data_IF_047401069180
#
_entry.id   IF_047401069180
#
_cell.length_a   1.000
_cell.length_b   1.000
_cell.length_c   1.000
_cell.angle_alpha   90.00
_cell.angle_beta   90.00
_cell.angle_gamma   90.00
#
_symmetry.space_group_name_H-M   'P 1'
#
loop_
_entity.id
_entity.type
_entity.pdbx_description
1 polymer ?
#
# COMPACT_ATOMS: atom_id res chain seq x y z
N UNK A 1 -10.13 11.69 -6.38
CA UNK A 1 -8.88 11.57 -6.02
C UNK A 1 -8.61 9.92 -5.77
N UNK A 2 -8.05 9.12 -6.68
CA UNK A 2 -7.19 7.51 -6.41
C UNK A 2 -6.01 7.40 -6.33
N UNK A 3 -5.49 6.21 -6.69
CA UNK A 3 -4.40 5.43 -6.18
C UNK A 3 -3.51 4.84 -7.50
N UNK A 4 -4.25 5.63 -8.88
CA UNK A 4 -3.11 4.96 -10.35
C UNK A 4 -2.29 5.90 -10.38
N UNK A 5 -1.74 6.92 -9.74
CA UNK A 5 -0.66 7.48 -10.19
C UNK A 5 0.24 7.06 -9.28
N UNK A 6 0.14 6.61 -8.00
CA UNK A 6 1.07 6.58 -6.92
C UNK A 6 1.62 5.25 -7.56
N UNK A 7 0.49 3.83 -7.49
CA UNK A 7 0.91 2.68 -8.49
C UNK A 7 1.99 2.88 -9.79
N UNK A 8 1.77 3.60 -10.35
CA UNK A 8 2.34 3.79 -11.73
C UNK A 8 3.91 4.56 -11.27
N UNK A 9 4.09 5.61 -10.70
CA UNK A 9 5.54 5.88 -10.06
C UNK A 9 5.79 4.97 -8.85
N UNK A 10 5.21 3.91 -8.25
CA UNK A 10 5.69 3.46 -7.48
C UNK A 10 6.46 2.29 -7.92
N UNK A 11 6.06 1.66 -8.95
CA UNK A 11 6.64 0.65 -9.91
C UNK A 11 7.41 1.45 -11.62
N UNK A 12 7.92 2.76 -11.06
CA UNK A 12 8.46 3.10 -11.97
C UNK A 12 8.07 3.38 -13.45
N UNK A 13 6.49 3.01 -13.96
CA UNK A 13 6.15 2.36 -14.96
C UNK A 13 5.90 4.12 -16.17
N UNK A 14 6.72 4.67 -16.87
CA UNK A 14 6.08 5.34 -18.01
C UNK A 14 4.70 5.30 -18.50
N UNK A 15 4.41 6.77 -18.37
CA UNK A 15 2.84 6.87 -18.67
C UNK A 15 2.45 6.49 -20.00
N UNK A 16 3.38 6.60 -21.04
CA UNK A 16 3.27 6.10 -22.07
C UNK A 16 3.41 4.30 -22.25
N UNK A 17 3.53 3.70 -21.70
CA UNK A 17 3.73 2.09 -20.97
C UNK A 17 2.16 1.71 -20.90
N UNK A 18 2.06 2.49 -19.84
CA UNK A 18 0.49 2.24 -18.92
C UNK A 18 -0.44 2.25 -19.78
N UNK A 19 -0.38 3.63 -21.14
CA UNK A 19 -1.64 4.28 -21.54
C UNK A 19 -1.44 2.92 -23.24
N UNK A 20 -0.49 2.06 -23.23
CA UNK A 20 -0.59 1.77 -24.18
C UNK A 20 -0.66 0.43 -24.16
N UNK A 21 -0.70 -0.27 -22.86
CA UNK A 21 -1.76 -1.32 -22.44
C UNK A 21 -2.53 -1.29 -21.89
N UNK A 22 -3.25 -0.58 -21.30
CA UNK A 22 -4.70 0.17 -21.58
C UNK A 22 -5.41 0.48 -22.85
N UNK A 23 -4.94 0.59 -23.98
CA UNK A 23 -5.63 0.64 -25.02
C UNK A 23 -6.18 2.39 -24.82
N UNK A 24 -5.65 3.28 -24.30
CA UNK A 24 -6.07 4.77 -23.69
C UNK A 24 -4.76 5.63 -24.17
N UNK A 25 -5.69 6.59 -24.49
CA UNK A 25 -4.68 8.04 -25.43
C UNK A 25 -4.04 8.55 -23.85
N UNK A 26 -2.75 8.82 -23.73
CA UNK A 26 -1.97 9.16 -22.67
C UNK A 26 -3.00 10.81 -21.95
N UNK A 27 -3.70 11.19 -22.69
CA UNK A 27 -4.46 12.25 -21.77
C UNK A 27 -5.29 11.84 -20.99
N UNK A 28 -5.87 10.47 -21.64
CA UNK A 28 -6.70 10.41 -20.66
C UNK A 28 -6.49 9.54 -19.76
N UNK A 29 -5.19 8.30 -19.64
CA UNK A 29 -4.77 8.20 -18.40
C UNK A 29 -4.39 9.51 -18.04
N UNK A 30 -3.48 9.97 -17.93
CA UNK A 30 -3.87 10.85 -16.95
C UNK A 30 -4.80 11.63 -16.49
N UNK A 31 -5.85 11.52 -17.04
CA UNK A 31 -7.64 12.34 -16.49
C UNK A 31 -7.57 11.44 -15.59
N UNK A 32 -7.11 10.36 -15.56
CA UNK A 32 -8.06 9.26 -14.64
C UNK A 32 -7.01 9.31 -13.57
N UNK A 33 -5.70 9.20 -13.47
CA UNK A 33 -5.06 9.71 -12.38
C UNK A 33 -5.29 11.38 -11.37
N UNK A 34 -5.19 11.89 -11.95
CA UNK A 34 -5.82 13.23 -11.86
C UNK A 34 -7.17 13.34 -10.84
N UNK A 35 -7.73 11.99 -10.98
CA UNK A 35 -9.41 12.27 -11.12
C UNK A 35 -10.49 13.44 -11.27
N UNK A 36 -10.03 13.63 -13.06
CA UNK A 36 -10.58 14.48 -13.55
C UNK A 36 -11.51 13.79 -14.44
N UNK A 37 -11.34 12.49 -14.68
CA UNK A 37 -12.39 11.71 -14.93
C UNK A 37 -12.28 10.30 -14.59
N UNK A 38 -13.40 9.79 -14.15
CA UNK A 38 -13.76 9.12 -13.59
C UNK A 38 -13.91 7.65 -14.92
N UNK A 39 -12.92 6.26 -14.28
CA UNK A 39 -12.55 5.06 -15.13
C UNK A 39 -14.03 4.41 -15.02
N UNK A 40 -14.47 4.03 -16.16
CA UNK A 40 -15.46 2.82 -16.04
C UNK A 40 -15.16 1.75 -15.48
N UNK A 41 -16.20 0.93 -14.88
CA UNK A 41 -16.12 -0.23 -14.03
C UNK A 41 -14.98 -1.43 -15.00
N UNK A 42 -15.32 -1.79 -15.78
CA UNK A 42 -14.38 -2.33 -16.78
C UNK A 42 -13.06 -2.01 -16.69
N UNK A 43 -12.76 -0.42 -17.21
CA UNK A 43 -11.56 -0.07 -16.79
C UNK A 43 -11.01 0.25 -15.56
N UNK A 44 -11.39 0.16 -14.16
CA UNK A 44 -10.87 -0.15 -13.16
C UNK A 44 -10.63 -1.86 -13.42
N UNK A 45 -10.79 -2.64 -13.43
CA UNK A 45 -10.95 -3.69 -13.68
C UNK A 45 -9.74 -3.60 -14.49
N UNK A 46 -9.46 -3.84 -15.60
CA UNK A 46 -8.15 -3.71 -16.26
C UNK A 46 -6.85 -3.11 -15.72
N UNK A 47 -7.24 -2.02 -15.14
CA UNK A 47 -5.69 -0.96 -14.06
C UNK A 47 -5.88 -1.94 -13.03
N UNK A 48 -7.18 -2.80 -12.29
CA UNK A 48 -6.00 -3.33 -11.25
C UNK A 48 -5.51 -4.96 -11.82
N UNK A 49 -5.69 -5.62 -12.80
CA UNK A 49 -5.27 -6.81 -13.49
C UNK A 49 -3.81 -6.24 -14.10
N UNK A 50 -3.77 -5.17 -14.78
CA UNK A 50 -2.42 -4.60 -15.07
C UNK A 50 -1.41 -4.44 -14.10
N UNK A 51 -1.78 -3.64 -12.66
CA UNK A 51 -0.76 -3.43 -11.88
C UNK A 51 -0.43 -4.62 -10.93
N UNK A 52 -1.71 -5.58 -10.84
CA UNK A 52 -1.48 -6.76 -10.28
C UNK A 52 -0.27 -7.60 -10.64
N UNK A 53 0.07 -7.57 -11.94
CA UNK A 53 1.22 -7.91 -13.02
C UNK A 53 2.74 -7.55 -12.10
N UNK A 54 2.51 -6.58 -12.07
CA UNK A 54 3.96 -5.97 -11.19
C UNK A 54 3.84 -6.06 -9.86
N UNK A 55 3.51 -7.09 -9.55
CA UNK A 55 3.43 -7.30 -7.63
C UNK A 55 3.73 -8.67 -7.89
N UNK A 56 3.74 -9.52 -9.61
CA UNK A 56 4.68 -10.50 -9.30
C UNK A 56 5.95 -10.88 -9.38
N UNK A 57 6.30 -11.68 -8.25
CA UNK A 57 7.68 -12.43 -8.65
C UNK A 57 7.59 -13.81 -8.96
N UNK A 58 8.87 -13.94 -9.75
CA UNK A 58 8.86 -15.15 -9.93
C UNK A 58 8.97 -16.35 -9.09
N UNK A 59 8.37 -17.85 -8.55
CA UNK A 59 7.93 -18.26 -8.16
C UNK A 59 9.46 -18.78 -7.74
N UNK A 60 10.32 -18.99 -6.31
CA UNK A 60 10.77 -19.71 -5.65
C UNK A 60 11.24 -20.74 -5.78
N UNK A 61 12.23 -21.34 -5.66
CA UNK A 61 12.17 -23.04 -5.45
C UNK A 61 11.69 -23.20 -3.72
N UNK A 62 10.62 -24.08 -3.67
CA UNK A 62 9.37 -24.65 -2.77
C UNK A 62 9.95 -24.56 -1.52
N UNK A 63 11.34 -24.25 -0.61
CA UNK A 63 11.67 -23.86 0.87
C UNK A 63 11.51 -22.62 0.52
N UNK A 64 11.72 -21.28 0.38
CA UNK A 64 11.48 -20.24 0.93
C UNK A 64 10.53 -19.62 1.21
N UNK A 65 9.45 -19.51 0.15
CA UNK A 65 7.98 -19.13 0.73
C UNK A 65 6.95 -19.47 -0.25
N UNK A 66 5.71 -19.96 -0.06
CA UNK A 66 4.80 -20.21 -1.49
C UNK A 66 4.57 -18.82 -2.36
N UNK A 67 4.44 -18.86 -3.42
CA UNK A 67 3.52 -18.17 -4.17
C UNK A 67 2.79 -18.48 -3.91
N UNK A 68 1.62 -17.12 -4.10
CA UNK A 68 0.03 -17.40 -3.36
C UNK A 68 -0.29 -17.59 -4.88
N UNK A 69 -1.14 -18.39 -5.04
CA UNK A 69 -2.01 -19.32 -6.17
C UNK A 69 -2.17 -17.85 -7.47
N UNK A 70 -3.20 -16.57 -6.54
CA UNK A 70 -3.54 -15.82 -7.50
C UNK A 70 -3.48 -14.13 -6.92
N UNK A 71 -2.01 -13.41 -7.08
CA UNK A 71 -2.52 -11.74 -6.40
C UNK A 71 -3.09 -10.99 -7.70
N UNK A 72 -4.24 -10.26 -6.64
CA UNK A 72 -5.31 -9.50 -7.51
C UNK A 72 -5.14 -7.84 -6.50
N UNK A 73 -4.73 -7.12 -7.19
CA UNK A 73 -4.85 -5.52 -6.16
C UNK A 73 -6.81 -5.17 -6.49
N UNK A 74 -7.22 -5.05 -5.19
CA UNK A 74 -8.57 -4.70 -5.48
C UNK A 74 -9.04 -3.39 -6.22
N UNK A 75 -9.80 -3.37 -6.53
CA UNK A 75 -10.53 -2.11 -6.80
C UNK A 75 -10.79 -0.87 -6.17
N UNK A 76 -11.24 -1.42 -4.77
CA UNK A 76 -10.71 -0.77 -3.31
C UNK A 76 -9.64 0.02 -3.30
N UNK A 77 -8.26 -0.42 -3.55
CA UNK A 77 -7.22 -0.06 -3.29
C UNK A 77 -7.07 1.12 -3.98
N UNK A 78 -7.65 0.37 -5.48
CA UNK A 78 -7.51 1.53 -6.63
C UNK A 78 -8.25 3.12 -6.65
N UNK A 79 -9.25 2.37 -6.05
CA UNK A 79 -10.05 3.91 -6.03
C UNK A 79 -9.91 4.58 -4.50
N UNK A 80 -9.10 4.17 -3.81
CA UNK A 80 -8.53 4.84 -2.72
C UNK A 80 -9.59 3.97 -1.08
N UNK A 81 -10.30 3.59 -1.74
CA UNK A 81 -11.42 3.24 -0.66
C UNK A 81 -11.09 2.94 0.88
N UNK A 82 -9.77 1.61 0.39
CA UNK A 82 -9.56 1.27 1.48
C UNK A 82 -8.40 0.00 0.89
N UNK A 83 -7.71 -0.57 1.56
CA UNK A 83 -6.75 -1.81 1.78
C UNK A 83 -7.43 -3.34 2.08
N UNK A 84 -7.52 -4.31 1.04
CA UNK A 84 -7.89 -5.21 1.07
C UNK A 84 -6.54 -6.55 1.85
N UNK A 85 -7.17 -7.47 2.03
CA UNK A 85 -6.01 -8.17 2.78
C UNK A 85 -5.30 -9.08 1.27
N UNK A 86 -5.84 -8.90 0.07
CA UNK A 86 -4.87 -9.55 -0.73
C UNK A 86 -4.17 -8.57 -1.09
N UNK A 87 -4.67 -7.05 -0.93
CA UNK A 87 -3.64 -5.73 -1.35
C UNK A 87 -2.17 -6.17 -0.38
N UNK A 88 -2.39 -6.43 0.80
CA UNK A 88 -1.95 -6.46 1.87
C UNK A 88 -0.77 -8.08 1.87
N UNK A 89 -1.46 -9.25 1.67
CA UNK A 89 -0.39 -10.06 0.61
C UNK A 89 0.40 -10.02 -0.04
N UNK A 90 -0.62 -9.38 -0.84
CA UNK A 90 1.06 -8.77 -2.22
C UNK A 90 2.22 -8.30 -1.77
N UNK A 91 1.55 -7.08 -1.12
CA UNK A 91 2.80 -6.25 -0.44
C UNK A 91 3.55 -6.82 0.40
N UNK A 92 3.66 -7.76 1.10
CA UNK A 92 4.48 -8.31 2.16
C UNK A 92 5.22 -9.20 1.47
N UNK A 93 4.49 -9.99 0.26
CA UNK A 93 5.12 -11.33 -0.27
C UNK A 93 6.33 -10.70 -1.42
N UNK A 94 6.34 -9.19 -1.73
CA UNK A 94 6.73 -8.44 -3.08
C UNK A 94 7.89 -7.98 -2.25
N UNK A 95 7.88 -7.50 -0.81
CA UNK A 95 9.15 -6.97 -0.59
C UNK A 95 9.47 -8.08 0.31
N UNK A 96 9.11 -9.11 1.01
CA UNK A 96 10.11 -9.88 1.51
C UNK A 96 11.23 -10.95 0.43
N UNK A 97 10.52 -10.91 -1.17
CA UNK A 97 10.92 -11.14 -2.23
C UNK A 97 12.36 -10.65 -2.99
N UNK A 98 11.36 -9.27 -3.36
CA UNK A 98 12.69 -8.16 -3.51
C UNK A 98 13.64 -7.26 -3.06
N UNK A 99 12.78 -6.92 -1.86
CA UNK A 99 13.68 -6.09 -1.10
C UNK A 99 13.55 -6.68 0.37
N UNK A 100 14.30 -8.09 0.93
CA UNK A 100 14.28 -8.47 2.12
C UNK A 100 15.62 -7.59 2.74
N UNK A 101 16.27 -6.63 2.17
CA UNK A 101 17.42 -5.83 3.04
C UNK A 101 16.91 -4.62 3.99
N UNK A 102 15.39 -4.41 3.00
CA UNK A 102 14.72 -2.97 4.17
C UNK A 102 13.83 -3.37 5.22
N UNK A 103 13.47 -4.47 5.76
CA UNK A 103 12.96 -5.40 6.59
C UNK A 103 11.82 -5.75 5.78
N UNK A 104 11.38 -6.42 7.33
CA UNK A 104 9.68 -7.40 7.00
C UNK A 104 8.71 -6.37 7.29
N UNK A 105 7.20 -6.80 6.47
CA UNK A 105 6.35 -5.71 6.25
C UNK A 105 5.71 -5.74 7.22
N UNK A 106 4.88 -4.60 7.70
CA UNK A 106 3.98 -5.03 9.23
C UNK A 106 3.29 -3.82 9.40
N UNK A 107 2.34 -3.99 10.77
CA UNK A 107 1.53 -2.40 10.76
C UNK A 107 2.20 -2.23 12.48
N UNK A 108 2.61 -0.96 12.20
CA UNK A 108 3.31 -0.23 13.71
C UNK A 108 2.06 0.58 13.95
N UNK A 109 1.79 0.66 15.30
CA UNK A 109 1.01 1.26 16.28
C UNK A 109 2.23 2.49 16.98
N UNK A 110 1.60 4.02 16.70
CA UNK A 110 2.63 5.34 17.49
C UNK A 110 1.64 5.78 18.37
N UNK A 111 2.15 6.29 18.94
CA UNK A 111 1.45 7.42 20.10
C UNK A 111 0.96 8.06 19.24
N UNK A 112 -0.17 9.00 19.31
CA UNK A 112 -0.68 9.76 18.22
C UNK A 112 0.35 11.68 18.74
N UNK A 113 0.82 11.51 19.89
CA UNK A 113 1.04 12.73 20.34
C UNK A 113 2.61 12.75 20.07
N UNK A 114 2.96 11.76 20.01
CA UNK A 114 5.01 11.23 19.52
C UNK A 114 5.13 9.92 18.60
N UNK A 115 5.45 10.57 17.60
CA UNK A 115 5.20 9.08 16.13
C UNK A 115 6.95 8.58 16.39
N UNK A 116 7.33 8.89 17.66
CA UNK A 116 9.14 8.50 17.57
C UNK A 116 8.28 7.13 19.04
N UNK A 117 7.35 7.33 19.22
CA UNK A 117 6.73 6.14 20.62
C UNK A 117 6.04 5.14 20.05
N UNK A 118 6.57 4.50 19.75
CA UNK A 118 6.08 2.89 18.92
C UNK A 118 5.58 2.01 20.69
N UNK A 119 3.71 2.12 19.90
CA UNK A 119 3.52 1.50 20.97
C UNK A 119 3.42 0.03 20.94
N UNK A 120 3.78 -0.30 19.61
CA UNK A 120 3.21 -1.93 18.86
C UNK A 120 3.61 -2.03 17.46
N UNK A 121 4.20 -3.09 17.61
CA UNK A 121 4.94 -3.76 16.23
C UNK A 121 4.25 -4.88 15.73
N UNK A 122 3.61 -4.97 15.08
CA UNK A 122 2.64 -6.19 14.03
C UNK A 122 3.34 -6.77 13.16
N UNK A 123 3.98 -7.68 12.87
CA UNK A 123 4.60 -8.40 11.85
C UNK A 123 4.24 -9.70 10.99
N UNK A 124 3.18 -10.08 12.11
CA UNK A 124 2.85 -11.50 11.38
C UNK A 124 1.01 -11.16 11.07
N UNK A 125 0.90 -11.85 9.68
CA UNK A 125 0.05 -11.72 8.82
C UNK A 125 -1.38 -12.25 9.76
N UNK A 126 -1.35 -13.13 10.41
CA UNK A 126 -2.50 -13.75 11.20
C UNK A 126 -3.45 -12.79 11.83
N UNK A 127 -2.61 -12.10 12.80
CA UNK A 127 -2.56 -10.90 13.97
C UNK A 127 -3.15 -9.99 13.04
N UNK A 128 -2.55 -9.29 11.86
CA UNK A 128 -3.20 -8.25 11.23
C UNK A 128 -4.62 -8.36 11.09
N UNK A 129 -4.88 -9.68 10.39
CA UNK A 129 -6.52 -10.09 9.93
C UNK A 129 -7.12 -10.22 11.36
N UNK A 130 -6.75 -10.55 12.33
CA UNK A 130 -7.34 -10.58 13.49
C UNK A 130 -7.97 -8.96 14.12
N UNK A 131 -7.16 -8.42 14.35
CA UNK A 131 -6.95 -7.24 14.85
C UNK A 131 -7.41 -5.57 14.19
N UNK A 132 -6.83 -6.08 12.55
CA UNK A 132 -6.87 -5.06 12.27
C UNK A 132 -8.03 -4.73 11.08
N UNK A 133 -8.86 -6.19 10.57
CA UNK A 133 -9.45 -5.93 9.45
C UNK A 133 -10.34 -5.27 9.53
N UNK A 134 -11.34 -4.34 10.20
CA UNK A 134 -12.11 -3.29 10.34
C UNK A 134 -11.17 -1.95 9.76
N UNK A 135 -9.72 -1.43 10.39
CA UNK A 135 -9.79 -0.73 10.09
C UNK A 135 -9.01 -0.38 8.86
N UNK A 136 -8.51 -1.21 8.56
CA UNK A 136 -7.61 -0.99 6.83
C UNK A 136 -8.27 -0.65 6.08
N UNK A 137 -9.20 0.07 6.21
CA UNK A 137 -9.85 0.44 4.91
C UNK A 137 -9.85 2.18 5.44
N UNK A 138 -9.17 2.57 4.97
CA UNK A 138 -8.33 3.85 4.75
C UNK A 138 -9.01 4.53 3.60
N UNK A 139 -10.17 5.63 4.02
CA UNK A 139 -9.52 7.14 3.32
C UNK A 139 -11.16 7.68 4.00
N UNK A 140 -11.26 9.13 4.79
CA UNK A 140 -12.04 10.03 4.60
C UNK A 140 -11.06 11.53 4.78
N UNK A 141 -10.98 11.87 4.01
CA UNK A 141 -10.26 13.13 3.65
C UNK A 141 -8.75 13.52 3.91
N UNK A 142 -7.90 12.02 3.64
CA UNK A 142 -6.99 12.53 3.67
C UNK A 142 -5.94 12.13 4.80
N UNK A 143 -7.14 11.91 6.01
CA UNK A 143 -5.84 11.29 7.42
C UNK A 143 -6.36 10.04 7.63
N UNK A 144 -5.43 9.61 7.87
CA UNK A 144 -5.59 8.49 8.75
C UNK A 144 -6.19 8.15 9.94
N UNK A 145 -7.58 7.14 9.62
CA UNK A 145 -8.60 6.96 10.81
C UNK A 145 -7.27 6.39 11.96
N UNK A 146 -7.43 7.35 13.16
CA UNK A 146 -7.17 6.52 14.42
C UNK A 146 -7.40 5.50 14.40
N UNK A 147 -6.07 4.45 15.33
CA UNK A 147 -6.78 2.61 15.80
C UNK A 147 -6.96 3.19 17.15
N UNK A 148 -8.23 2.39 17.70
CA UNK A 148 -8.95 2.42 18.92
C UNK A 148 -8.82 0.98 19.28
N UNK A 149 -7.34 0.77 20.06
CA UNK A 149 -7.95 -0.62 20.74
C UNK A 149 -8.39 -0.86 21.88
N UNK A 150 -10.07 -0.77 21.76
CA UNK A 150 -10.85 -1.41 22.80
C UNK A 150 -10.78 -2.46 23.81
N UNK A 151 -9.99 -3.49 23.30
CA UNK A 151 -9.39 -4.85 24.33
C UNK A 151 -8.51 -4.11 25.23
N UNK A 152 -7.62 -2.54 25.32
CA UNK A 152 -6.86 -1.67 26.16
C UNK A 152 -7.25 -0.51 26.05
N UNK A 153 -8.24 -0.11 26.81
CA UNK A 153 -9.11 0.70 27.77
C UNK A 153 -9.05 1.61 26.47
N UNK A 154 -9.51 1.31 25.49
CA UNK A 154 -9.89 2.37 24.35
C UNK A 154 -8.14 3.34 23.71
N UNK A 155 -7.53 2.37 23.65
CA UNK A 155 -6.12 3.09 23.90
C UNK A 155 -6.26 3.35 22.32
N UNK A 156 -6.21 5.18 21.91
CA UNK A 156 -5.81 5.37 20.66
C UNK A 156 -4.42 5.59 20.05
N UNK A 157 -4.52 4.81 18.99
CA UNK A 157 -2.62 5.18 18.46
C UNK A 157 -2.62 5.13 16.69
N UNK A 158 -1.52 5.96 16.49
CA UNK A 158 -1.58 6.18 15.04
C UNK A 158 -1.55 4.85 14.33
N UNK A 159 -1.62 4.74 13.21
CA UNK A 159 -1.07 3.47 13.00
C UNK A 159 -0.48 3.16 11.50
N UNK A 160 0.85 2.61 10.85
CA UNK A 160 1.37 2.76 9.93
C UNK A 160 1.73 1.77 8.80
N UNK A 161 1.38 1.49 7.92
CA UNK A 161 1.89 0.30 7.10
C UNK A 161 3.75 0.57 6.90
N UNK A 162 4.73 -0.07 7.92
CA UNK A 162 5.63 -0.32 7.49
C UNK A 162 7.07 -1.25 6.84
N UNK A 163 7.68 -0.76 6.60
CA UNK A 163 8.85 -2.35 6.25
C UNK A 163 10.25 -1.91 7.85
N UNK A 164 9.65 -2.78 8.70
CA UNK A 164 10.39 -2.78 10.42
C UNK A 164 11.68 -3.66 10.10
N UNK A 165 12.89 -3.17 10.63
CA UNK A 165 13.87 -4.14 10.62
C UNK A 165 14.06 -3.98 12.45
N UNK A 166 14.05 -2.61 13.03
CA UNK A 166 14.14 -2.80 14.35
C UNK A 166 13.82 -1.06 14.97
N UNK A 167 13.85 -1.31 16.27
CA UNK A 167 12.79 -0.14 16.89
C UNK A 167 13.53 1.07 16.53
N UNK A 168 15.01 1.52 15.71
CA UNK A 168 15.32 2.28 15.34
C UNK A 168 15.53 2.49 13.81
N UNK A 169 15.08 1.34 13.09
CA UNK A 169 15.53 1.14 11.54
C UNK A 169 14.04 0.69 11.18
N UNK A 170 13.39 1.61 11.02
CA UNK A 170 12.23 1.24 10.08
C UNK A 170 11.90 2.57 8.82
N UNK A 171 11.15 2.09 7.89
CA UNK A 171 10.70 3.03 7.00
C UNK A 171 9.17 2.92 7.01
N UNK A 172 8.39 4.34 7.23
CA UNK A 172 7.10 4.43 6.53
C UNK A 172 6.83 4.06 5.20
N UNK A 173 5.57 3.53 4.78
CA UNK A 173 5.60 3.35 3.60
C UNK A 173 3.50 3.59 3.58
N UNK A 174 3.44 3.90 4.28
CA UNK A 174 1.12 4.61 4.46
C UNK A 174 1.15 5.53 3.62
N UNK A 175 2.21 6.19 3.76
CA UNK A 175 2.07 8.15 2.82
C UNK A 175 2.16 7.37 1.03
N UNK A 176 2.96 6.09 0.88
CA UNK A 176 2.99 5.97 -0.39
C UNK A 176 2.31 5.56 -0.91
N UNK A 177 0.96 5.22 -0.61
CA UNK A 177 0.37 4.28 -0.63
C UNK A 177 -1.34 4.84 -0.42
N UNK A 178 -0.90 6.37 0.25
CA UNK A 178 -2.23 6.71 0.85
C UNK A 178 -2.65 8.32 0.24
N UNK A 179 -1.71 9.38 -0.60
CA UNK A 179 -1.84 9.80 -0.80
C UNK A 179 -0.80 11.47 -0.47
N UNK A 180 0.03 11.59 -2.18
CA UNK A 180 0.50 13.35 -1.35
C UNK A 180 0.29 14.56 -2.71
N UNK A 181 -0.51 15.44 -2.10
CA UNK A 181 -0.57 16.75 -3.47
C UNK A 181 0.96 17.21 -3.55
N UNK A 182 1.78 17.48 -2.88
CA UNK A 182 2.69 17.70 -2.92
C UNK A 182 4.02 16.44 -1.99
N UNK A 183 4.91 16.03 -2.90
CA UNK A 183 6.21 15.15 -2.49
C UNK A 183 7.18 16.40 -1.57
N UNK A 184 7.55 15.83 -0.21
CA UNK A 184 9.00 16.20 0.20
C UNK A 184 10.25 16.12 -0.50
N UNK A 185 10.89 16.83 -0.77
CA UNK A 185 12.16 16.78 -1.58
C UNK A 185 12.86 15.96 -0.50
N UNK A 186 13.38 14.59 -1.42
CA UNK A 186 14.37 13.70 -0.24
C UNK A 186 15.65 14.22 -0.78
N UNK A 187 16.19 15.29 -1.36
CA UNK A 187 17.12 15.79 -1.02
C UNK A 187 18.10 16.51 -0.24
N UNK A 188 17.30 16.46 1.14
CA UNK A 188 17.59 16.95 2.40
C UNK A 188 18.50 15.62 3.21
N UNK A 189 18.73 14.37 2.69
CA UNK A 189 19.87 14.01 3.33
C UNK A 189 21.11 13.49 2.60
N UNK A 190 21.49 14.27 2.71
CA UNK A 190 23.19 14.11 2.38
C UNK A 190 24.00 14.12 3.95
#
# INVERSE_FOLDING_TARGET
MNNLRTLRDFFQLPLLEVSQSMKLAPEVLTAFEDGLKEPSIHQWQQLAELYAQYFHVAAQPANELPEPIHFRLSIDYLMNIGLTMNDLLAMQWYFAQTRPEIGRFGIMLLNPNDHLDIVRVTLDLATVLTEYAGFLLLNHDGSLNQFIDEAHANQVSDWRLVLYQDNQHFLDISDLLLYLPDLPNVSQFQ
#
